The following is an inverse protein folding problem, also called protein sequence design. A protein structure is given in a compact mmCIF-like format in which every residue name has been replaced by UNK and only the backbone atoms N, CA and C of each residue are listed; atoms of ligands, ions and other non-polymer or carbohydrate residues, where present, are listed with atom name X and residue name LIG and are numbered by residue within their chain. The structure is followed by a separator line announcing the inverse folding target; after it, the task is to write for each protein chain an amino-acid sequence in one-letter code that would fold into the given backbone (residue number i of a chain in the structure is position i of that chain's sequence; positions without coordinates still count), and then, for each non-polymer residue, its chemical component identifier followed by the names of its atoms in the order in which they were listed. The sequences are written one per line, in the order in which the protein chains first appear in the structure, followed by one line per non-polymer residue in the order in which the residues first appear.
data_IF_052600300082
#
_entry.id   IF_052600300082
#
_cell.length_a   1.000
_cell.length_b   1.000
_cell.length_c   1.000
_cell.angle_alpha   90.00
_cell.angle_beta   90.00
_cell.angle_gamma   90.00
#
_symmetry.space_group_name_H-M   'P 1'
#
loop_
_entity.id
_entity.type
_entity.pdbx_description
1 polymer ?
#
# COMPACT_ATOMS: atom_id res chain seq x y z
N UNK A 1 26.50 6.72 8.95
CA UNK A 1 26.01 5.65 7.88
C UNK A 1 24.51 6.08 8.15
N UNK A 2 23.49 5.86 7.00
CA UNK A 2 22.04 6.07 7.13
C UNK A 2 21.59 5.29 6.79
N UNK A 3 21.18 4.40 8.12
CA UNK A 3 20.49 2.75 8.31
C UNK A 3 18.88 2.74 7.40
N UNK A 4 19.55 2.88 6.15
CA UNK A 4 18.06 2.88 5.38
C UNK A 4 17.53 0.85 5.12
N UNK A 5 18.19 0.46 5.69
CA UNK A 5 17.38 -1.32 5.52
C UNK A 5 16.56 -1.10 6.61
N UNK A 6 16.49 -1.17 7.74
CA UNK A 6 16.33 -0.90 8.93
C UNK A 6 14.86 -0.17 8.72
N UNK A 7 14.97 1.00 7.85
CA UNK A 7 14.13 1.95 7.87
C UNK A 7 13.00 1.73 6.93
N UNK A 8 13.49 1.10 5.50
CA UNK A 8 12.59 0.81 4.67
C UNK A 8 12.20 -0.72 4.78
N UNK A 9 12.61 -1.43 5.81
CA UNK A 9 11.55 -2.50 6.54
C UNK A 9 10.52 -2.09 7.31
N UNK A 10 10.76 -1.45 8.56
CA UNK A 10 9.80 -0.34 9.00
C UNK A 10 8.59 -0.47 8.33
N UNK A 11 9.00 0.55 7.21
CA UNK A 11 7.92 1.39 6.62
C UNK A 11 7.15 -0.07 5.63
N UNK A 12 7.59 -0.92 4.99
CA UNK A 12 6.64 -1.77 4.35
C UNK A 12 6.19 -2.46 5.23
N UNK A 13 6.87 -2.85 6.76
CA UNK A 13 5.83 -3.46 7.60
C UNK A 13 4.74 -2.75 7.65
N UNK A 14 4.86 -1.50 8.21
CA UNK A 14 3.70 -0.53 8.83
C UNK A 14 2.98 -0.31 7.62
N UNK A 15 3.07 -0.56 6.43
CA UNK A 15 2.03 -0.53 5.38
C UNK A 15 1.43 -1.90 5.25
N UNK A 16 1.72 -2.93 5.50
CA UNK A 16 1.32 -3.96 5.64
C UNK A 16 0.19 -4.19 6.77
N UNK A 17 0.63 -3.43 7.89
CA UNK A 17 0.02 -3.94 8.87
C UNK A 17 -1.18 -3.12 8.64
N UNK A 18 -1.25 -1.51 8.40
CA UNK A 18 -2.36 -0.78 8.21
C UNK A 18 -2.95 -1.91 7.26
N UNK A 19 -2.70 -2.42 6.01
CA UNK A 19 -3.44 -2.81 4.59
C UNK A 19 -4.60 -4.13 5.53
N UNK A 20 -3.70 -5.06 6.35
CA UNK A 20 -4.43 -6.13 7.29
C UNK A 20 -5.00 -5.56 8.50
N UNK A 21 -5.00 -4.92 8.86
CA UNK A 21 -6.26 -3.87 9.76
C UNK A 21 -7.65 -3.65 8.79
N UNK A 22 -7.33 -3.04 7.73
CA UNK A 22 -8.34 -2.42 7.12
C UNK A 22 -8.42 -3.25 6.22
N UNK A 23 -8.14 -4.34 5.76
CA UNK A 23 -9.42 -6.03 5.10
C UNK A 23 -9.80 -6.39 6.15
N UNK A 24 -9.49 -6.99 7.76
CA UNK A 24 -10.24 -7.18 8.69
C UNK A 24 -11.54 -6.35 9.00
N UNK A 25 -10.98 -4.82 9.10
CA UNK A 25 -12.31 -3.94 9.36
C UNK A 25 -13.59 -3.58 8.38
N UNK A 26 -12.95 -3.64 7.56
CA UNK A 26 -13.32 -3.43 5.99
C UNK A 26 -14.69 -3.15 6.01
N UNK A 27 -16.03 -3.78 6.46
CA UNK A 27 -17.00 -3.82 6.65
C UNK A 27 -17.58 -2.49 7.46
N UNK A 28 -16.65 -2.09 8.56
CA UNK A 28 -17.24 -0.76 9.64
C UNK A 28 -16.63 0.38 8.29
N UNK A 29 -15.47 0.41 8.11
CA UNK A 29 -15.17 1.77 7.03
C UNK A 29 -15.82 1.36 5.82
N UNK A 30 -16.31 0.66 5.29
CA UNK A 30 -16.98 0.75 4.07
C UNK A 30 -18.55 1.28 4.36
N UNK A 31 -19.25 1.17 5.83
CA UNK A 31 -20.78 1.24 6.48
C UNK A 31 -20.26 2.94 6.49
N UNK A 32 -19.08 3.35 7.40
CA UNK A 32 -18.68 4.70 7.32
C UNK A 32 -18.92 5.61 6.11
N UNK A 33 -18.28 5.00 5.37
CA UNK A 33 -18.20 5.65 4.03
C UNK A 33 -19.29 5.81 3.11
N UNK A 34 -20.83 5.36 3.69
CA UNK A 34 -21.73 5.32 3.16
C UNK A 34 -22.26 6.63 3.04
N UNK A 35 -23.60 6.86 2.28
CA UNK A 35 -23.84 8.25 2.48
C UNK A 35 -25.13 8.30 4.06
N UNK A 36 -25.37 9.24 4.60
CA UNK A 36 -25.71 8.92 6.25
C UNK A 36 -27.30 8.11 5.47
N UNK A 37 -27.86 8.13 4.81
CA UNK A 37 -29.20 7.31 4.45
C UNK A 37 -28.86 6.34 3.63
N UNK A 38 -27.90 5.36 3.54
CA UNK A 38 -27.59 4.41 3.25
C UNK A 38 -27.14 3.26 4.08
N UNK A 39 -27.75 2.45 4.17
CA UNK A 39 -27.28 1.07 4.98
C UNK A 39 -26.76 0.07 4.40
N UNK A 40 -26.67 -0.20 3.55
CA UNK A 40 -26.45 -1.44 2.63
C UNK A 40 -25.22 -1.26 1.62
N UNK A 41 -24.38 -1.80 2.30
CA UNK A 41 -23.15 -1.55 1.24
C UNK A 41 -22.94 -2.69 0.03
N UNK A 42 -22.92 -2.23 -1.60
CA UNK A 42 -22.54 -2.65 -2.65
C UNK A 42 -21.80 -3.90 -2.64
N UNK A 43 -22.28 -4.87 -3.36
CA UNK A 43 -21.46 -6.09 -3.21
C UNK A 43 -19.82 -5.52 -4.10
N UNK A 44 -19.94 -4.45 -4.92
CA UNK A 44 -18.94 -4.18 -5.85
C UNK A 44 -17.99 -3.40 -4.68
N UNK A 45 -18.58 -2.37 -4.02
CA UNK A 45 -17.66 -1.85 -2.73
C UNK A 45 -17.11 -2.81 -2.18
N UNK A 46 -17.50 -4.03 -1.65
CA UNK A 46 -17.03 -4.55 -0.74
C UNK A 46 -15.43 -5.63 -1.36
N UNK A 47 -15.66 -5.84 -2.58
CA UNK A 47 -15.34 -7.06 -3.08
C UNK A 47 -13.73 -6.20 -4.00
N UNK A 48 -13.89 -4.91 -4.42
CA UNK A 48 -13.16 -3.93 -5.06
C UNK A 48 -12.19 -3.42 -3.93
N UNK A 49 -12.86 -3.33 -2.55
CA UNK A 49 -11.62 -2.82 -1.39
C UNK A 49 -11.17 -4.14 -0.86
N UNK A 50 -11.74 -5.33 -1.14
CA UNK A 50 -11.14 -6.10 -0.50
C UNK A 50 -9.69 -6.23 -1.79
N UNK A 51 -10.30 -6.61 -3.26
CA UNK A 51 -9.07 -6.93 -4.49
C UNK A 51 -8.24 -6.03 -3.68
N UNK A 52 -8.13 -4.35 -3.79
CA UNK A 52 -7.03 -3.70 -3.48
C UNK A 52 -6.37 -4.06 -2.41
N UNK A 53 -7.14 -4.29 -1.33
CA UNK A 53 -6.46 -4.18 0.01
C UNK A 53 -4.91 -5.81 -0.37
N UNK A 54 -6.27 -6.75 -1.12
CA UNK A 54 -4.75 -7.84 -1.02
C UNK A 54 -4.05 -8.03 -2.67
N UNK A 55 -3.85 -6.93 -3.24
CA UNK A 55 -3.07 -6.79 -4.03
C UNK A 55 -1.67 -5.93 -3.54
N UNK A 56 -2.38 -4.90 -2.86
CA UNK A 56 -1.47 -4.12 -2.05
C UNK A 56 -0.22 -5.35 -0.74
N UNK A 57 -1.45 -6.06 -0.82
CA UNK A 57 -0.24 -7.07 0.76
C UNK A 57 0.63 -7.60 0.02
N UNK A 58 0.36 -8.48 -1.27
CA UNK A 58 0.77 -9.22 -2.13
C UNK A 58 2.15 -8.37 -2.81
N UNK A 59 1.97 -7.04 -2.96
CA UNK A 59 2.78 -6.11 -3.79
C UNK A 59 4.28 -5.92 -2.36
N UNK A 60 3.99 -5.36 -1.47
CA UNK A 60 4.18 -5.36 0.11
C UNK A 60 5.12 -6.40 0.28
N UNK A 61 4.60 -7.85 0.47
CA UNK A 61 5.04 -8.83 0.21
C UNK A 61 6.50 -9.27 -0.85
N UNK A 62 5.95 -9.12 -1.84
CA UNK A 62 6.98 -9.00 -3.11
C UNK A 62 8.40 -8.36 -2.71
N UNK A 63 8.45 -6.79 -2.57
CA UNK A 63 8.84 -5.72 -2.01
C UNK A 63 9.42 -6.08 -1.07
N UNK A 64 9.16 -6.92 0.13
CA UNK A 64 9.80 -6.98 1.65
C UNK A 64 10.72 -8.52 1.08
N UNK A 65 10.45 -9.43 -0.09
CA UNK A 65 11.43 -10.47 -0.36
C UNK A 65 12.58 -9.84 -1.43
N UNK A 66 12.45 -8.74 -2.29
CA UNK A 66 13.10 -8.23 -2.74
C UNK A 66 14.48 -7.89 -1.94
N UNK A 67 13.85 -7.11 -0.88
CA UNK A 67 14.96 -6.75 0.27
C UNK A 67 15.84 -7.61 0.79
N UNK A 68 15.56 -8.88 0.56
CA UNK A 68 16.54 -10.35 1.30
C UNK A 68 17.50 -10.06 0.01
N UNK A 69 17.23 -10.00 -1.26
CA UNK A 69 18.21 -10.51 -2.18
C UNK A 69 19.00 -9.42 -2.63
N UNK A 70 18.40 -8.48 -2.75
CA UNK A 70 19.03 -6.65 -2.48
C UNK A 70 18.69 -5.76 -1.97
N UNK A 71 19.78 -4.51 -1.45
CA UNK A 71 19.70 -3.63 -1.21
C UNK A 71 19.22 -2.71 -2.06
N UNK A 72 17.90 -1.85 -1.29
CA UNK A 72 17.58 -0.59 -2.29
C UNK A 72 18.51 0.26 -2.68
N UNK A 73 19.48 0.98 -3.43
CA UNK A 73 19.94 2.25 -3.76
C UNK A 73 19.50 3.25 -2.99
N UNK A 74 20.15 3.88 -1.69
CA UNK A 74 20.06 4.93 -0.76
C UNK A 74 18.92 6.31 -1.56
N UNK A 75 18.54 6.29 -2.82
CA UNK A 75 17.44 7.46 -3.22
C UNK A 75 16.04 6.64 -3.57
N UNK A 76 16.25 5.44 -4.24
CA UNK A 76 15.26 4.48 -4.23
C UNK A 76 14.78 3.93 -2.65
N UNK A 77 15.39 3.66 -1.57
CA UNK A 77 15.26 3.56 -0.41
C UNK A 77 14.17 4.78 0.28
N UNK A 78 15.01 6.14 -0.10
CA UNK A 78 14.03 7.03 0.60
C UNK A 78 12.67 7.31 -0.22
N UNK A 79 12.76 7.03 -1.32
CA UNK A 79 11.71 7.49 -2.38
C UNK A 79 10.37 6.15 -1.61
N UNK A 80 10.80 4.88 -1.43
CA UNK A 80 9.70 3.84 -0.88
C UNK A 80 9.35 4.46 0.57
N UNK A 81 10.56 4.33 1.00
CA UNK A 81 9.66 5.13 2.35
C UNK A 81 8.90 5.97 3.05
N UNK A 82 9.29 7.28 1.78
CA UNK A 82 8.36 8.13 1.57
C UNK A 82 6.71 7.75 1.49
N UNK A 83 6.61 6.63 -0.25
CA UNK A 83 5.58 6.50 -0.48
C UNK A 83 4.92 5.72 0.18
N UNK A 84 5.69 4.80 1.16
CA UNK A 84 4.67 3.86 2.00
C UNK A 84 4.36 4.38 3.06
N UNK A 85 5.51 5.80 3.38
CA UNK A 85 4.55 6.80 4.42
C UNK A 85 3.34 7.82 4.54
N UNK A 86 3.27 8.24 2.96
CA UNK A 86 2.19 8.45 2.33
C UNK A 86 1.17 7.44 1.89
N UNK A 87 1.31 6.25 1.75
CA UNK A 87 -0.05 5.04 1.67
C UNK A 87 -0.29 5.67 3.16
N UNK A 88 0.07 5.22 4.53
CA UNK A 88 -0.52 4.96 5.58
C UNK A 88 -0.99 5.91 6.14
N UNK A 89 -0.42 7.50 5.50
CA UNK A 89 -1.08 8.47 6.38
C UNK A 89 -2.31 8.68 5.46
N UNK A 90 -2.35 8.05 4.16
CA UNK A 90 -4.02 8.31 3.46
C UNK A 90 -4.55 7.30 3.90
N UNK A 91 -4.33 5.84 3.86
CA UNK A 91 -4.93 4.85 4.80
C UNK A 91 -5.21 4.94 5.96
N UNK A 92 -5.08 5.71 7.23
CA UNK A 92 -5.57 6.14 8.27
C UNK A 92 -6.52 7.37 8.43
N UNK A 93 -6.28 8.19 7.24
CA UNK A 93 -7.20 9.17 7.08
C UNK A 93 -8.37 8.45 6.29
N UNK A 94 -8.26 7.66 5.65
CA UNK A 94 -9.33 6.58 5.05
C UNK A 94 -10.15 5.80 6.23
N UNK A 95 -9.40 4.90 7.41
CA UNK A 95 -10.21 4.66 8.22
C UNK A 95 -10.68 6.09 9.16
N UNK A 96 -10.52 7.24 9.33
CA UNK A 96 -10.68 8.14 10.52
C UNK A 96 -12.26 8.92 9.53
N UNK A 97 -12.04 8.98 8.84
CA UNK A 97 -13.38 9.59 7.86
C UNK A 97 -14.03 9.00 6.67
N UNK A 98 -15.36 9.97 6.56
CA UNK A 98 -15.75 9.31 5.84
C UNK A 98 -15.86 9.66 4.13
N UNK A 99 -15.11 8.52 3.41
CA UNK A 99 -14.92 9.32 1.73
C UNK A 99 -15.70 8.50 0.98
N UNK A 100 -15.86 8.60 -0.83
CA UNK A 100 -16.34 7.75 -1.26
C UNK A 100 -15.56 6.45 -1.93
N UNK A 101 -16.42 5.31 -2.15
CA UNK A 101 -16.23 4.06 -2.54
C UNK A 101 -15.38 4.24 -3.83
N UNK A 102 -14.90 5.26 -4.58
CA UNK A 102 -14.63 5.45 -5.92
C UNK A 102 -13.04 5.75 -5.49
N UNK A 103 -12.73 6.47 -4.64
CA UNK A 103 -11.60 7.24 -3.94
C UNK A 103 -10.49 6.11 -3.53
N UNK A 104 -11.03 5.10 -3.28
CA UNK A 104 -10.18 3.66 -3.05
C UNK A 104 -9.39 3.35 -3.41
N UNK A 105 -10.20 3.63 -4.91
CA UNK A 105 -8.93 2.69 -6.34
C UNK A 105 -7.54 4.05 -6.75
N UNK A 106 -7.92 5.14 -6.42
CA UNK A 106 -6.91 6.25 -6.81
C UNK A 106 -6.08 6.05 -5.49
N UNK A 107 -6.26 5.58 -4.32
CA UNK A 107 -5.05 5.72 -3.34
C UNK A 107 -4.15 5.01 -3.14
N UNK A 108 -5.33 3.39 -3.82
CA UNK A 108 -4.27 2.32 -3.96
C UNK A 108 -3.32 2.21 -5.02
N UNK A 109 -3.85 2.76 -6.32
CA UNK A 109 -2.99 2.77 -7.00
C UNK A 109 -1.50 3.53 -7.14
N UNK A 110 -1.87 5.21 -6.63
CA UNK A 110 -0.93 5.92 -6.74
C UNK A 110 0.10 6.13 -5.67
N UNK A 111 0.04 4.69 -4.90
CA UNK A 111 0.70 4.84 -3.47
C UNK A 111 1.70 3.86 -3.37
N UNK A 112 0.61 2.44 -3.92
CA UNK A 112 1.29 0.80 -3.59
C UNK A 112 2.31 0.90 -5.33
N UNK A 113 1.42 1.12 -6.28
CA UNK A 113 2.08 1.34 -7.56
C UNK A 113 3.94 1.87 -7.56
N UNK A 114 4.10 3.02 -7.69
CA UNK A 114 5.28 3.14 -7.41
C UNK A 114 6.35 2.87 -6.94
N UNK A 115 6.01 2.40 -5.82
CA UNK A 115 7.05 0.78 -4.74
C UNK A 115 7.43 -0.38 -5.88
N UNK A 116 6.59 -0.83 -6.37
CA UNK A 116 6.16 -1.35 -6.64
C UNK A 116 7.01 -1.79 -8.54
N UNK A 117 6.98 -0.48 -9.34
CA UNK A 117 7.39 -0.43 -10.23
C UNK A 117 8.55 0.14 -10.03
N UNK A 118 9.17 0.93 -8.84
CA UNK A 118 10.68 1.37 -8.71
C UNK A 118 11.60 -0.02 -8.51
N UNK A 119 11.13 -0.15 -7.48
CA UNK A 119 11.46 -2.57 -7.42
C UNK A 119 12.16 -3.31 -8.65
N UNK A 120 10.63 -3.23 -9.39
CA UNK A 120 10.80 -3.82 -10.78
C UNK A 120 11.64 -3.40 -11.49
N UNK A 121 11.81 -2.30 -11.66
CA UNK A 121 12.73 -1.36 -12.80
C UNK A 121 13.82 -1.52 -12.60
N UNK A 122 14.29 -1.22 -10.99
CA UNK A 122 15.79 -1.68 -10.43
C UNK A 122 16.49 -2.93 -10.50
N UNK A 123 15.38 -4.39 -10.87
CA UNK A 123 15.85 -5.57 -10.84
C UNK A 123 16.24 -5.34 -13.07
N UNK A 124 15.00 -5.03 -13.63
CA UNK A 124 14.89 -4.94 -14.81
C UNK A 124 16.36 -4.36 -15.80
N UNK A 125 17.10 -3.41 -15.09
CA UNK A 125 17.95 -2.76 -15.70
C UNK A 125 19.05 -3.56 -14.82
N UNK A 126 19.20 -4.47 -14.47
CA UNK A 126 20.25 -5.46 -13.66
C UNK A 126 20.72 -6.50 -14.51
N UNK A 127 19.16 -7.07 -15.07
CA UNK A 127 19.25 -8.39 -15.84
C UNK A 127 19.69 -7.71 -17.69
N UNK A 128 19.68 -6.04 -18.06
CA UNK A 128 20.26 -5.69 -18.90
C UNK A 128 21.43 -5.62 -19.09
N UNK A 129 22.38 -5.49 -17.74
CA UNK A 129 23.84 -5.53 -17.38
C UNK A 129 24.42 -6.36 -17.17
N UNK A 130 23.75 -7.84 -17.43
CA UNK A 130 24.50 -9.17 -17.49
C UNK A 130 24.42 -9.51 -18.68
#
# INVERSE_FOLDING_TARGET
MIDTLSSTFLCILAHSIILLITLFDKEDILLASLPPNSWTISEESRVGLTVLLIVGLVMNIVEFGYMFQRMLSPPLAILSMFTHSLSCLLLLKFIIDAHPVSDFLWIFILLSCPNFLASTISIANTFKFR
#
